data_IF_435887452002
#
_entry.id   IF_435887452002
#
_cell.length_a   1.000
_cell.length_b   1.000
_cell.length_c   1.000
_cell.angle_alpha   90.00
_cell.angle_beta   90.00
_cell.angle_gamma   90.00
#
_symmetry.space_group_name_H-M   'P 1'
#
loop_
_entity.id
_entity.type
_entity.pdbx_description
1 polymer ?
#
# COMPACT_ATOMS: atom_id res chain seq x y z
N UNK A 1 66.43 0.10 -29.26
CA UNK A 1 65.91 -0.94 -28.24
C UNK A 1 65.93 0.55 -27.17
N UNK A 2 64.66 0.09 -26.33
CA UNK A 2 63.91 -0.56 -25.91
C UNK A 2 62.52 0.19 -25.06
N UNK A 3 61.37 -0.11 -25.89
CA UNK A 3 60.31 -1.10 -24.94
C UNK A 3 59.38 0.14 -24.58
N UNK A 4 58.02 0.49 -25.34
CA UNK A 4 56.81 -0.08 -24.76
C UNK A 4 56.35 1.49 -23.71
N UNK A 5 55.67 2.64 -24.29
CA UNK A 5 54.75 3.44 -23.89
C UNK A 5 53.71 2.11 -24.37
N UNK A 6 52.52 2.16 -23.93
CA UNK A 6 50.98 1.54 -23.65
C UNK A 6 51.03 0.49 -23.09
N UNK A 7 50.53 1.01 -21.72
CA UNK A 7 49.42 0.18 -20.95
C UNK A 7 48.69 1.35 -19.94
N UNK A 8 47.82 1.96 -20.46
CA UNK A 8 46.85 2.75 -19.91
C UNK A 8 45.69 1.55 -19.91
N UNK A 9 45.63 1.43 -18.39
CA UNK A 9 45.07 0.09 -17.26
C UNK A 9 43.13 1.09 -18.18
N UNK A 10 42.69 -0.25 -18.84
CA UNK A 10 41.02 -0.12 -18.93
C UNK A 10 40.68 -0.81 -17.49
N UNK A 11 39.97 -0.11 -16.46
CA UNK A 11 39.21 -0.58 -16.32
C UNK A 11 37.76 -0.31 -16.14
N UNK A 12 37.18 -1.70 -17.27
CA UNK A 12 35.54 -1.73 -17.03
C UNK A 12 34.90 -1.75 -15.83
N UNK A 13 34.26 -0.61 -15.96
CA UNK A 13 32.94 -0.62 -14.69
C UNK A 13 31.82 -1.05 -15.61
N UNK A 14 31.88 -2.49 -14.33
CA UNK A 14 30.43 -3.36 -15.25
C UNK A 14 29.82 -2.82 -14.12
N UNK A 15 29.09 -1.89 -14.84
CA UNK A 15 27.44 -1.14 -14.10
C UNK A 15 26.34 -2.59 -13.95
N UNK A 16 26.60 -3.63 -13.05
CA UNK A 16 25.32 -4.16 -13.10
C UNK A 16 24.27 -3.72 -12.64
N UNK A 17 23.57 -3.20 -13.27
CA UNK A 17 22.16 -2.96 -13.28
C UNK A 17 20.75 -4.31 -12.97
N UNK A 18 21.43 -4.22 -10.93
CA UNK A 18 20.40 -5.24 -10.62
C UNK A 18 18.66 -4.35 -10.84
N UNK A 19 17.87 -4.87 -11.20
CA UNK A 19 16.54 -4.97 -11.41
C UNK A 19 16.35 -5.28 -10.05
N UNK A 20 15.96 -4.42 -9.34
CA UNK A 20 15.52 -4.93 -7.80
C UNK A 20 13.74 -4.68 -8.29
N UNK A 21 13.48 -6.04 -8.42
CA UNK A 21 11.77 -5.82 -8.49
C UNK A 21 11.83 -5.79 -6.93
N UNK A 22 11.27 -4.54 -6.97
CA UNK A 22 10.05 -4.30 -5.66
C UNK A 22 9.08 -5.38 -5.64
N UNK A 23 8.76 -6.13 -5.16
CA UNK A 23 7.59 -6.85 -5.09
C UNK A 23 6.13 -6.78 -4.91
N UNK A 24 5.90 -5.74 -5.87
CA UNK A 24 4.48 -4.85 -5.42
C UNK A 24 3.69 -6.33 -4.90
N UNK A 25 3.16 -6.07 -3.70
CA UNK A 25 1.85 -6.90 -3.44
C UNK A 25 1.00 -5.68 -3.85
N UNK A 26 -0.33 -5.91 -3.34
CA UNK A 26 -1.67 -4.58 -4.15
C UNK A 26 -1.00 -4.01 -2.91
N UNK A 27 -1.79 -2.49 -2.55
CA UNK A 27 -1.59 -1.75 -1.55
C UNK A 27 -1.43 -2.13 0.02
N UNK A 28 -0.83 -2.04 1.00
CA UNK A 28 -1.65 -2.39 2.10
C UNK A 28 -2.07 -1.12 3.23
N UNK A 29 -2.21 -1.23 4.67
CA UNK A 29 -3.23 -0.17 5.25
C UNK A 29 -4.32 0.30 4.83
N UNK A 30 -4.57 1.60 4.43
CA UNK A 30 -5.80 2.81 4.62
C UNK A 30 -5.14 3.28 3.19
N UNK A 31 -6.43 2.57 2.30
CA UNK A 31 -6.25 2.93 0.83
C UNK A 31 -7.12 4.06 0.41
N UNK A 32 -6.87 5.27 0.19
CA UNK A 32 -7.94 6.04 -0.55
C UNK A 32 -8.66 5.51 -1.56
N UNK A 33 -9.90 5.89 -1.40
CA UNK A 33 -10.78 5.66 -2.84
C UNK A 33 -11.88 6.37 -2.97
N UNK A 34 -12.62 6.55 -3.92
CA UNK A 34 -13.79 7.40 -4.29
C UNK A 34 -14.50 6.33 -5.30
N UNK A 35 -15.95 6.89 -5.13
CA UNK A 35 -16.86 5.68 -5.92
C UNK A 35 -18.14 7.12 -6.71
N UNK A 36 -18.65 7.26 -7.87
CA UNK A 36 -19.65 7.85 -8.09
C UNK A 36 -20.78 6.91 -8.32
N UNK A 37 -21.59 7.68 -7.45
CA UNK A 37 -23.37 7.17 -7.25
C UNK A 37 -23.93 8.11 -7.88
N UNK A 38 -24.95 7.99 -8.47
CA UNK A 38 -26.20 9.26 -8.92
C UNK A 38 -25.33 10.47 -9.12
N UNK A 39 -24.01 10.80 -9.98
CA UNK A 39 -23.37 11.60 -10.03
C UNK A 39 -22.38 12.33 -9.00
N UNK A 40 -22.86 12.04 -8.02
CA UNK A 40 -22.31 12.45 -6.77
C UNK A 40 -20.99 11.31 -6.13
N UNK A 41 -19.82 12.05 -6.45
CA UNK A 41 -18.62 11.53 -6.06
C UNK A 41 -18.37 11.30 -4.18
N UNK A 42 -18.41 10.00 -3.42
CA UNK A 42 -18.15 9.57 -2.12
C UNK A 42 -16.79 8.91 -2.00
N UNK A 43 -16.37 10.02 -1.20
CA UNK A 43 -14.94 9.24 -0.93
C UNK A 43 -15.31 8.32 0.02
N UNK A 44 -14.43 7.14 0.61
CA UNK A 44 -14.04 5.90 1.45
C UNK A 44 -12.68 5.50 1.17
N UNK A 45 -12.28 5.23 2.76
CA UNK A 45 -10.89 4.24 2.83
C UNK A 45 -11.51 3.03 2.69
N UNK A 46 -10.70 2.00 2.27
CA UNK A 46 -10.21 0.54 2.41
C UNK A 46 -8.99 0.17 3.77
N UNK A 47 -9.28 -0.17 4.47
CA UNK A 47 -8.45 -0.96 5.20
C UNK A 47 -7.60 -2.08 4.83
N UNK A 48 -6.46 -2.47 4.31
CA UNK A 48 -6.20 -3.66 3.84
C UNK A 48 -4.91 -4.46 4.67
N UNK A 49 -5.30 -5.31 6.23
CA UNK A 49 -4.29 -5.99 6.82
C UNK A 49 -2.96 -6.01 5.75
N UNK A 50 -1.87 -6.09 6.75
CA UNK A 50 -0.79 -6.75 6.11
C UNK A 50 -0.46 -8.14 5.79
N UNK A 51 0.29 -8.60 4.63
CA UNK A 51 0.37 -10.30 4.78
C UNK A 51 -1.14 -10.72 4.17
N UNK A 52 -2.10 -10.00 3.59
CA UNK A 52 -3.32 -10.50 3.42
C UNK A 52 -2.83 -11.17 2.30
N UNK A 53 -2.87 -12.11 1.35
CA UNK A 53 -2.33 -12.80 0.48
C UNK A 53 -3.20 -12.72 -0.72
N UNK A 54 -2.92 -12.72 -2.02
CA UNK A 54 -4.15 -12.34 -3.08
C UNK A 54 -4.44 -13.77 -3.38
N UNK A 55 -3.18 -14.54 -3.41
CA UNK A 55 -3.97 -16.09 -3.12
C UNK A 55 -4.78 -16.49 -2.64
N UNK A 56 -4.73 -15.76 -1.25
CA UNK A 56 -5.79 -16.51 -0.17
C UNK A 56 -7.63 -16.03 -0.77
N UNK A 57 -7.27 -14.75 -0.85
CA UNK A 57 -8.34 -14.22 -1.32
C UNK A 57 -9.07 -14.62 -2.98
N UNK A 58 -8.32 -15.71 -3.51
CA UNK A 58 -8.62 -15.89 -4.97
C UNK A 58 -9.44 -17.69 -4.47
N UNK A 59 -9.00 -18.14 -3.59
CA UNK A 59 -9.45 -19.77 -3.19
C UNK A 59 -10.84 -19.23 -2.04
N UNK A 60 -11.36 -17.99 -1.55
CA UNK A 60 -11.91 -17.99 -0.27
C UNK A 60 -12.28 -16.72 -0.75
N UNK A 61 -14.14 -15.90 -0.59
CA UNK A 61 -13.86 -14.51 -0.59
C UNK A 61 -13.93 -14.36 1.08
N UNK A 62 -12.87 -13.07 0.50
CA UNK A 62 -12.66 -12.37 1.97
C UNK A 62 -13.82 -11.64 2.46
N UNK A 63 -14.14 -11.84 3.58
CA UNK A 63 -15.23 -11.44 4.54
C UNK A 63 -14.63 -9.70 4.53
N UNK A 64 -15.83 -8.65 4.51
CA UNK A 64 -15.54 -7.53 4.62
C UNK A 64 -16.29 -6.96 5.39
N UNK A 65 -15.38 -6.05 6.48
CA UNK A 65 -16.51 -4.92 7.37
C UNK A 65 -16.71 -3.40 7.11
N UNK A 66 -17.56 -2.96 6.78
CA UNK A 66 -18.15 -2.07 6.69
C UNK A 66 -18.58 -1.01 8.09
N UNK A 67 -17.76 0.11 8.30
CA UNK A 67 -17.76 1.07 9.46
C UNK A 67 -18.17 1.83 9.01
N UNK A 68 -18.87 2.64 9.77
CA UNK A 68 -19.86 3.89 9.00
C UNK A 68 -19.25 4.67 10.15
N UNK A 69 -18.94 5.81 10.45
CA UNK A 69 -18.63 7.10 10.77
C UNK A 69 -19.88 8.34 11.55
N UNK A 70 -19.60 8.73 12.70
CA UNK A 70 -20.63 9.29 12.94
C UNK A 70 -21.19 10.69 12.42
N UNK A 71 -21.76 11.31 13.26
CA UNK A 71 -21.80 12.94 12.74
C UNK A 71 -21.17 13.73 12.67
N UNK A 72 -20.05 13.64 13.58
CA UNK A 72 -19.05 14.21 14.29
C UNK A 72 -18.19 14.61 12.78
N UNK A 73 -17.81 13.29 12.12
CA UNK A 73 -16.90 12.66 11.24
C UNK A 73 -17.16 12.72 9.57
N UNK A 74 -18.20 13.47 9.41
CA UNK A 74 -18.99 13.81 8.37
C UNK A 74 -17.94 14.62 7.37
N UNK A 75 -17.37 14.73 6.44
CA UNK A 75 -16.59 15.81 5.65
C UNK A 75 -17.31 15.33 4.16
N UNK A 76 -16.51 16.06 3.18
CA UNK A 76 -15.47 15.62 1.65
C UNK A 76 -14.80 15.66 1.51
N UNK A 77 -13.48 15.46 2.61
CA UNK A 77 -11.98 15.91 2.26
C UNK A 77 -11.69 13.72 2.33
N UNK A 78 -12.41 13.17 2.79
CA UNK A 78 -11.87 11.33 2.84
C UNK A 78 -11.46 11.42 4.13
N UNK A 79 -10.67 12.23 4.76
CA UNK A 79 -9.98 11.34 5.90
C UNK A 79 -10.71 11.84 7.30
N UNK A 80 -11.48 12.97 7.41
CA UNK A 80 -12.34 12.91 8.90
C UNK A 80 -13.29 11.90 9.27
N UNK A 81 -13.64 10.63 8.11
CA UNK A 81 -14.26 9.56 8.87
C UNK A 81 -13.20 8.28 9.57
N UNK A 82 -11.74 8.54 9.22
CA UNK A 82 -10.92 7.95 10.46
C UNK A 82 -10.66 8.44 11.23
N UNK A 83 -10.83 9.66 11.81
CA UNK A 83 -10.56 10.11 13.00
C UNK A 83 -10.73 9.55 14.40
N UNK A 84 -12.08 8.61 14.30
CA UNK A 84 -12.64 8.08 15.86
C UNK A 84 -12.75 6.87 15.78
N UNK A 85 -13.21 6.30 16.24
CA UNK A 85 -13.45 4.55 16.51
C UNK A 85 -12.56 3.49 16.01
N UNK A 86 -12.81 2.52 15.12
CA UNK A 86 -12.08 1.86 14.56
C UNK A 86 -10.61 1.93 14.61
N UNK A 87 -10.74 3.23 13.18
CA UNK A 87 -9.17 3.06 12.09
C UNK A 87 -7.66 3.46 13.35
N UNK A 88 -8.41 4.71 14.46
CA UNK A 88 -7.26 4.88 14.95
C UNK A 88 -6.84 3.39 15.71
N UNK A 89 -7.78 2.63 16.21
CA UNK A 89 -7.50 1.38 17.00
C UNK A 89 -6.32 0.81 16.24
N UNK A 90 -7.09 0.49 14.69
CA UNK A 90 -6.31 -0.22 13.93
C UNK A 90 -4.29 0.49 13.58
N UNK A 91 -4.49 1.35 13.81
CA UNK A 91 -3.23 2.17 13.33
C UNK A 91 -2.30 1.94 15.10
N UNK A 92 -2.57 1.06 15.74
CA UNK A 92 -2.12 0.90 16.84
C UNK A 92 -2.11 -0.51 17.39
N UNK A 93 -2.73 -1.52 16.91
CA UNK A 93 -2.41 -2.74 17.15
C UNK A 93 -3.98 -3.45 16.08
N UNK A 94 -3.68 -3.77 14.84
CA UNK A 94 -4.28 -4.39 14.20
C UNK A 94 -4.82 -6.36 14.83
N UNK A 95 -3.53 -6.29 15.12
CA UNK A 95 -3.95 -7.87 15.50
C UNK A 95 -4.88 -8.49 16.67
N UNK A 96 -5.09 -7.06 17.92
CA UNK A 96 -6.01 -6.91 19.01
C UNK A 96 -7.12 -6.70 17.89
N UNK A 97 -7.68 -6.69 16.69
CA UNK A 97 -9.03 -7.37 16.24
C UNK A 97 -8.98 -8.44 15.20
N UNK A 98 -9.25 -9.21 15.92
CA UNK A 98 -8.93 -10.31 14.78
C UNK A 98 -10.05 -10.53 13.18
N UNK A 99 -11.32 -9.82 13.43
CA UNK A 99 -12.06 -9.70 12.21
C UNK A 99 -12.05 -8.68 11.65
N UNK A 100 -10.92 -8.06 11.73
CA UNK A 100 -10.18 -7.51 10.48
C UNK A 100 -9.32 -7.64 9.78
#
# INVERSE_FOLDING_TARGET
MTRHVWMVLLIGVLVMTGSVHAGGGPPEGFIYQSIKVDGREYPYVVFRPRGLDAADSASRPTRGLVFLHGRGECGTDGSHQLAVGLPPALVWDTDRWPFV
#
